data_IF_688843166180
#
_entry.id   IF_688843166180
#
_cell.length_a   1.000
_cell.length_b   1.000
_cell.length_c   1.000
_cell.angle_alpha   90.00
_cell.angle_beta   90.00
_cell.angle_gamma   90.00
#
_symmetry.space_group_name_H-M   'P 1'
#
loop_
_entity.id
_entity.type
_entity.pdbx_description
1 polymer ?
#
# COMPACT_ATOMS: atom_id res chain seq x y z
N UNK A 1 11.40 -18.44 20.91
CA UNK A 1 10.90 -17.29 19.94
C UNK A 1 9.63 -17.25 19.63
N UNK A 2 8.76 -17.82 19.54
CA UNK A 2 7.50 -17.17 19.22
C UNK A 2 7.05 -16.94 20.57
N UNK A 3 7.04 -17.38 21.78
CA UNK A 3 6.10 -16.53 22.72
C UNK A 3 6.54 -14.95 23.03
N UNK A 4 7.68 -14.54 22.83
CA UNK A 4 8.49 -13.77 22.80
C UNK A 4 7.81 -12.47 21.70
N UNK A 5 7.69 -13.15 20.32
CA UNK A 5 6.88 -12.21 19.43
C UNK A 5 5.31 -11.92 19.40
N UNK A 6 4.76 -13.09 20.33
CA UNK A 6 3.28 -12.72 21.36
C UNK A 6 3.37 -11.78 21.79
N UNK A 7 4.36 -11.91 22.50
CA UNK A 7 4.07 -10.67 24.31
C UNK A 7 4.53 -9.37 23.26
N UNK A 8 5.18 -9.05 22.21
CA UNK A 8 5.90 -7.82 21.68
C UNK A 8 4.75 -7.81 20.68
N UNK A 9 3.66 -8.36 20.07
CA UNK A 9 2.33 -8.50 19.82
C UNK A 9 1.57 -7.62 20.29
N UNK A 10 1.55 -8.50 21.65
CA UNK A 10 -0.03 -8.30 22.64
C UNK A 10 0.65 -6.64 23.29
N UNK A 11 2.21 -6.24 23.69
CA UNK A 11 2.64 -5.26 24.09
C UNK A 11 2.13 -4.17 23.43
N UNK A 12 2.55 -4.46 21.64
CA UNK A 12 2.35 -3.01 20.99
C UNK A 12 0.80 -3.06 20.73
N UNK A 13 -0.06 -3.71 20.53
CA UNK A 13 -1.63 -3.77 20.76
C UNK A 13 -2.25 -2.69 21.79
N UNK A 14 -1.55 -3.39 23.13
CA UNK A 14 -2.07 -2.08 24.46
C UNK A 14 -1.13 -0.92 24.09
N UNK A 15 -0.24 -0.55 23.67
CA UNK A 15 -0.14 0.85 23.63
C UNK A 15 -0.66 1.09 22.10
N UNK A 16 -0.80 0.78 21.18
CA UNK A 16 -1.40 1.18 19.60
C UNK A 16 -2.82 1.62 19.58
N UNK A 17 -3.60 0.41 20.54
CA UNK A 17 -4.80 0.41 20.76
C UNK A 17 -5.54 1.42 22.08
N UNK A 18 -4.09 1.54 23.47
CA UNK A 18 -5.32 1.82 24.43
C UNK A 18 -4.31 3.20 24.94
N UNK A 19 -3.14 2.82 24.46
CA UNK A 19 -2.84 4.34 25.36
C UNK A 19 -1.93 5.48 24.69
N UNK A 20 -1.64 5.16 23.36
CA UNK A 20 -1.53 6.40 21.94
C UNK A 20 -2.46 6.80 21.64
N UNK A 21 -2.39 8.02 21.45
CA UNK A 21 -3.25 9.05 21.65
C UNK A 21 -3.40 10.33 19.86
N UNK A 22 -2.83 8.91 19.19
CA UNK A 22 -2.64 9.81 17.80
C UNK A 22 -2.89 8.45 16.99
N UNK A 23 -3.37 8.52 15.49
CA UNK A 23 -3.38 7.26 14.94
C UNK A 23 -2.38 8.07 13.43
N UNK A 24 -1.23 7.62 12.89
CA UNK A 24 -0.32 7.72 12.08
C UNK A 24 0.24 6.79 11.51
N UNK A 25 1.25 7.11 10.98
CA UNK A 25 2.42 6.35 10.16
C UNK A 25 2.37 4.66 11.04
N UNK A 26 2.93 4.81 12.47
CA UNK A 26 3.86 3.80 13.29
C UNK A 26 2.45 3.54 13.22
N UNK A 27 0.93 3.44 13.65
CA UNK A 27 0.17 2.94 13.83
C UNK A 27 -0.01 2.10 12.82
N UNK A 28 -0.48 2.54 11.60
CA UNK A 28 -0.50 1.65 10.58
C UNK A 28 0.33 0.40 9.97
N UNK A 29 1.78 0.71 10.43
CA UNK A 29 3.31 0.15 10.30
C UNK A 29 2.86 -1.51 11.38
N UNK A 30 2.40 -0.76 12.38
CA UNK A 30 2.56 -2.05 13.70
C UNK A 30 1.19 -2.99 13.06
N UNK A 31 -0.12 -2.26 12.78
CA UNK A 31 -1.12 -3.32 12.49
C UNK A 31 -0.89 -4.07 10.96
N UNK A 32 0.45 -3.53 10.15
CA UNK A 32 0.81 -4.16 9.04
C UNK A 32 1.46 -5.20 9.40
N UNK A 33 2.22 -5.01 10.39
CA UNK A 33 3.35 -5.71 10.69
C UNK A 33 2.51 -6.95 11.36
N UNK A 34 1.70 -7.00 12.27
CA UNK A 34 0.88 -8.12 13.43
C UNK A 34 -0.01 -8.45 12.23
N UNK A 35 -0.46 -8.01 10.78
CA UNK A 35 -1.12 -8.82 9.48
C UNK A 35 0.06 -9.88 8.74
N UNK A 36 0.84 -9.28 8.53
CA UNK A 36 2.01 -10.06 7.46
C UNK A 36 3.10 -10.65 8.16
N UNK A 37 3.31 -10.55 9.59
CA UNK A 37 3.74 -11.38 10.19
C UNK A 37 2.75 -12.82 10.93
N UNK A 38 1.68 -12.70 10.67
CA UNK A 38 0.66 -13.40 11.39
C UNK A 38 0.86 -14.60 11.40
N UNK A 39 1.87 -15.38 10.05
CA UNK A 39 2.81 -17.03 10.80
C UNK A 39 3.31 -17.21 11.97
N UNK A 40 4.04 -15.77 12.47
CA UNK A 40 4.61 -15.81 13.55
C UNK A 40 3.89 -15.93 14.97
N UNK A 41 2.81 -15.72 14.87
CA UNK A 41 2.18 -16.49 15.79
C UNK A 41 1.37 -17.39 16.20
N UNK A 42 1.63 -18.00 15.20
CA UNK A 42 1.26 -19.88 14.69
C UNK A 42 1.75 -20.48 14.73
N UNK A 43 3.83 -19.73 14.40
CA UNK A 43 5.00 -20.65 14.33
C UNK A 43 4.90 -21.67 13.44
N UNK A 44 4.41 -21.60 12.13
CA UNK A 44 4.40 -22.14 11.17
C UNK A 44 3.53 -21.57 9.70
N UNK A 45 4.09 -21.56 8.71
CA UNK A 45 3.87 -21.07 7.50
C UNK A 45 3.14 -22.44 6.54
N UNK A 46 3.19 -22.12 5.34
CA UNK A 46 2.98 -22.71 4.24
C UNK A 46 3.81 -23.17 2.84
N UNK A 47 4.64 -24.09 2.85
CA UNK A 47 5.46 -24.37 1.77
C UNK A 47 4.75 -24.37 0.34
N UNK A 48 4.52 -23.16 -0.58
CA UNK A 48 4.12 -23.74 -1.98
C UNK A 48 4.70 -25.26 -2.84
N UNK A 49 4.13 -26.39 -2.96
CA UNK A 49 4.37 -27.66 -3.45
C UNK A 49 4.29 -27.46 -4.82
N UNK A 50 3.54 -26.56 -5.61
CA UNK A 50 3.57 -26.85 -7.07
C UNK A 50 2.24 -25.28 -7.26
N UNK A 51 2.18 -24.85 -8.21
CA UNK A 51 0.63 -23.99 -8.62
C UNK A 51 -0.15 -25.66 -9.09
N UNK A 52 0.07 -26.72 -9.60
CA UNK A 52 -0.50 -26.90 -9.98
C UNK A 52 -1.06 -28.48 -9.28
N UNK A 53 -0.51 -28.50 -8.24
CA UNK A 53 -0.71 -29.21 -6.97
C UNK A 53 -1.15 -28.20 -5.63
N UNK A 54 -2.48 -28.08 -5.12
CA UNK A 54 -3.23 -27.24 -3.77
C UNK A 54 -2.71 -27.72 -2.82
N UNK A 55 -1.34 -28.79 -2.80
CA UNK A 55 -1.50 -29.22 -0.77
C UNK A 55 -0.30 -28.41 -0.64
N UNK A 56 -0.43 -27.41 0.12
CA UNK A 56 0.38 -26.37 0.90
C UNK A 56 0.48 -27.43 2.24
N UNK A 57 2.37 -27.80 2.25
CA UNK A 57 2.38 -28.43 3.34
C UNK A 57 2.87 -27.22 4.61
N UNK A 58 2.31 -27.35 5.81
CA UNK A 58 2.60 -26.73 6.69
C UNK A 58 4.13 -26.75 6.98
N UNK A 59 4.67 -25.62 7.55
CA UNK A 59 6.07 -25.82 8.15
C UNK A 59 6.61 -25.01 8.75
N UNK A 60 7.23 -25.61 9.68
CA UNK A 60 7.75 -24.71 11.32
C UNK A 60 8.41 -23.50 10.66
N UNK A 61 8.62 -22.36 11.17
CA UNK A 61 9.01 -21.49 11.31
C UNK A 61 10.74 -21.20 11.92
N UNK A 62 11.51 -20.69 11.60
CA UNK A 62 12.73 -20.83 11.70
C UNK A 62 13.06 -19.92 13.09
N UNK A 63 13.42 -20.10 14.03
CA UNK A 63 13.84 -19.29 15.38
C UNK A 63 13.91 -17.68 14.89
N UNK A 64 15.18 -18.09 13.78
CA UNK A 64 15.53 -16.29 13.03
C UNK A 64 14.90 -15.76 12.71
N UNK A 65 13.80 -16.29 12.02
CA UNK A 65 12.66 -15.50 10.80
C UNK A 65 11.68 -15.24 11.65
N UNK A 66 11.76 -15.85 13.15
CA UNK A 66 10.65 -15.07 14.49
C UNK A 66 11.49 -13.89 14.89
N UNK A 67 12.58 -14.23 15.75
CA UNK A 67 13.70 -13.12 15.37
C UNK A 67 13.63 -11.99 14.51
N UNK A 68 13.76 -11.80 13.24
CA UNK A 68 13.55 -10.94 12.60
C UNK A 68 11.97 -10.20 12.69
N UNK A 69 10.88 -10.71 12.74
CA UNK A 69 9.61 -10.37 12.61
C UNK A 69 9.78 -9.97 14.53
N UNK A 70 10.15 -10.39 15.40
CA UNK A 70 10.08 -9.79 16.63
C UNK A 70 10.94 -8.59 16.47
N UNK A 71 12.19 -8.13 16.21
CA UNK A 71 12.83 -7.48 15.86
C UNK A 71 12.04 -6.06 15.11
N UNK A 72 11.60 -6.16 14.02
CA UNK A 72 11.32 -5.37 13.39
C UNK A 72 9.82 -4.76 14.22
N UNK A 73 8.73 -5.59 14.62
CA UNK A 73 7.64 -5.18 15.78
C UNK A 73 8.17 -4.15 16.50
N UNK A 74 9.18 -4.79 17.76
CA UNK A 74 9.85 -3.99 18.84
C UNK A 74 10.15 -2.87 18.25
N UNK A 75 11.34 -2.58 17.22
CA UNK A 75 11.83 -1.44 16.74
C UNK A 75 10.36 -0.50 16.23
N UNK A 76 9.60 -0.71 15.43
CA UNK A 76 7.95 0.19 15.36
C UNK A 76 7.67 0.73 16.22
N UNK A 77 7.11 -0.43 17.80
CA UNK A 77 6.35 -0.07 18.41
C UNK A 77 7.41 1.42 19.55
N UNK A 78 8.87 0.78 19.77
CA UNK A 78 9.72 1.67 20.12
C UNK A 78 10.14 3.08 19.19
N UNK A 79 10.00 3.00 18.13
CA UNK A 79 9.98 4.20 17.66
C UNK A 79 8.69 4.90 17.66
N UNK A 80 7.65 4.46 17.38
CA UNK A 80 6.27 4.93 17.93
C UNK A 80 6.31 6.08 18.68
N UNK A 81 6.28 4.94 19.97
CA UNK A 81 7.06 6.03 21.55
C UNK A 81 8.06 7.35 21.17
N UNK A 82 8.70 7.09 20.80
CA UNK A 82 9.92 8.22 20.47
C UNK A 82 9.14 9.09 19.71
N UNK A 83 8.96 8.80 18.83
CA UNK A 83 7.71 9.95 17.94
C UNK A 83 6.81 10.73 18.32
N UNK A 84 5.83 9.66 19.14
CA UNK A 84 5.01 10.54 20.24
C UNK A 84 5.66 11.35 21.28
N UNK A 85 6.51 11.22 21.97
CA UNK A 85 7.42 12.02 22.91
C UNK A 85 8.21 13.53 21.84
N UNK A 86 8.48 12.96 20.73
CA UNK A 86 9.37 14.36 20.11
C UNK A 86 8.18 14.82 19.55
N UNK A 87 7.17 14.44 19.11
CA UNK A 87 5.65 14.83 18.22
C UNK A 87 5.04 15.89 19.09
N UNK A 88 5.61 15.88 20.52
CA UNK A 88 4.46 16.08 21.94
C UNK A 88 4.38 17.72 21.70
N UNK A 89 3.63 18.69 21.60
CA UNK A 89 3.76 20.45 21.33
C UNK A 89 4.17 20.77 20.28
N UNK A 90 4.34 20.08 19.01
CA UNK A 90 5.39 20.55 17.72
C UNK A 90 3.62 20.84 16.96
N UNK A 91 4.17 22.02 16.29
CA UNK A 91 2.71 22.65 14.95
C UNK A 91 3.21 21.92 14.53
N UNK A 92 1.98 21.48 13.43
CA UNK A 92 1.84 20.70 12.18
C UNK A 92 2.68 21.93 11.17
N UNK A 93 2.61 21.24 10.27
CA UNK A 93 3.41 22.08 8.75
C UNK A 93 2.46 22.94 8.08
N UNK A 94 3.12 24.26 8.47
CA UNK A 94 2.33 25.17 7.85
C UNK A 94 2.23 25.44 6.16
N UNK A 95 2.68 24.11 5.46
CA UNK A 95 2.73 24.43 3.82
C UNK A 95 1.40 24.30 3.32
N UNK A 96 1.20 25.44 2.64
CA UNK A 96 0.16 25.48 1.84
C UNK A 96 0.50 25.36 0.80
N UNK A 97 -0.19 24.54 -0.29
CA UNK A 97 -0.44 24.73 -1.74
C UNK A 97 -1.35 24.77 -1.84
N UNK A 98 -1.66 25.60 -3.16
CA UNK A 98 -2.88 26.47 -3.06
C UNK A 98 -3.82 25.87 -3.48
N UNK A 99 -5.26 26.31 -2.80
CA UNK A 99 -6.03 24.74 -2.46
C UNK A 99 -7.05 24.74 -3.09
N UNK A 100 -6.70 24.47 -4.68
CA UNK A 100 -7.28 24.44 -6.08
C UNK A 100 -8.81 23.17 -6.34
N UNK A 101 -9.76 23.02 -5.59
CA UNK A 101 -11.01 22.38 -5.79
C UNK A 101 -10.38 21.79 -7.00
N UNK A 102 -9.62 22.07 -8.07
CA UNK A 102 -9.62 21.39 -9.61
C UNK A 102 -8.71 20.20 -9.19
N UNK A 103 -8.29 20.40 -8.42
CA UNK A 103 -6.93 19.37 -8.07
C UNK A 103 -7.84 18.08 -7.81
N UNK A 104 -8.69 17.86 -7.18
CA UNK A 104 -9.47 16.49 -7.80
C UNK A 104 -10.07 15.97 -8.53
N UNK A 105 -10.20 17.39 -9.51
CA UNK A 105 -10.80 16.80 -10.85
C UNK A 105 -9.55 16.58 -11.60
N UNK A 106 -8.72 17.01 -12.18
CA UNK A 106 -7.06 16.74 -12.23
C UNK A 106 -6.84 15.60 -12.00
N UNK A 107 -6.60 15.09 -11.24
CA UNK A 107 -6.47 13.71 -10.57
C UNK A 107 -7.02 12.66 -11.16
N UNK A 108 -8.77 12.85 -10.92
CA UNK A 108 -9.69 11.97 -11.22
C UNK A 108 -9.35 11.83 -12.98
N UNK A 109 -9.42 13.18 -13.75
CA UNK A 109 -9.38 13.12 -14.76
C UNK A 109 -7.52 12.15 -15.43
N UNK A 110 -7.38 12.20 -15.04
CA UNK A 110 -5.69 11.72 -15.64
C UNK A 110 -5.79 9.69 -14.72
N UNK A 111 -6.81 9.61 -13.83
CA UNK A 111 -7.39 8.41 -13.94
C UNK A 111 -8.00 7.69 -14.66
N UNK A 112 -8.91 8.60 -15.37
CA UNK A 112 -9.43 8.44 -16.70
C UNK A 112 -8.81 8.01 -17.81
N UNK A 113 -8.12 9.29 -18.16
CA UNK A 113 -7.34 8.94 -18.98
C UNK A 113 -6.19 8.02 -18.97
N UNK A 114 -5.83 7.51 -17.58
CA UNK A 114 -5.49 6.21 -17.76
C UNK A 114 -6.28 5.30 -17.83
N UNK A 115 -7.45 4.83 -17.50
CA UNK A 115 -8.87 3.98 -17.85
C UNK A 115 -8.22 3.85 -19.42
N UNK A 116 -8.48 4.60 -20.49
CA UNK A 116 -8.42 4.66 -21.80
C UNK A 116 -7.30 4.73 -22.34
N UNK A 117 -6.22 5.25 -21.77
CA UNK A 117 -4.39 4.65 -21.82
C UNK A 117 -4.53 3.10 -21.99
N UNK A 118 -4.47 2.76 -21.14
CA UNK A 118 -4.59 0.88 -20.38
C UNK A 118 -5.44 0.23 -21.74
N UNK A 119 -6.95 0.42 -21.79
CA UNK A 119 -7.61 0.05 -23.19
C UNK A 119 -6.98 -0.02 -24.66
N UNK A 120 -6.38 1.06 -24.65
CA UNK A 120 -5.26 1.69 -26.17
C UNK A 120 -3.84 0.27 -25.99
N UNK A 121 -3.44 0.20 -24.88
CA UNK A 121 -1.75 -0.78 -24.62
C UNK A 121 -2.43 -1.51 -24.43
N UNK A 122 -3.72 -2.34 -24.19
CA UNK A 122 -3.71 -3.61 -23.88
C UNK A 122 -4.36 -4.03 -24.86
N UNK A 123 -5.13 -3.16 -25.96
CA UNK A 123 -6.21 -3.75 -27.34
C UNK A 123 -7.40 -4.08 -26.64
N UNK A 124 -7.32 -3.71 -25.44
CA UNK A 124 -8.88 -4.32 -24.96
C UNK A 124 -8.85 -5.63 -23.62
N UNK A 125 -8.19 -6.06 -23.78
CA UNK A 125 -7.12 -7.72 -23.59
C UNK A 125 -7.42 -7.13 -21.54
N UNK A 126 -6.98 -6.14 -20.95
CA UNK A 126 -7.16 -5.80 -19.83
C UNK A 126 -8.70 -5.78 -18.77
N UNK A 127 -9.52 -5.99 -20.39
CA UNK A 127 -11.12 -5.93 -19.09
C UNK A 127 -11.64 -6.74 -19.62
N UNK A 128 -11.12 -8.27 -20.54
CA UNK A 128 -12.26 -8.92 -20.60
C UNK A 128 -11.24 -10.55 -19.89
N UNK A 129 -9.80 -10.51 -20.16
CA UNK A 129 -8.78 -11.63 -20.38
C UNK A 129 -8.76 -11.68 -18.55
N UNK A 130 -8.03 -13.04 -18.16
CA UNK A 130 -7.41 -13.31 -16.39
C UNK A 130 -6.54 -12.09 -16.05
N UNK A 131 -6.61 -12.06 -14.99
CA UNK A 131 -4.66 -11.04 -14.14
C UNK A 131 -3.96 -11.76 -15.25
N UNK A 132 -3.64 -12.92 -14.81
CA UNK A 132 -2.09 -13.36 -15.64
C UNK A 132 -1.80 -13.11 -17.02
N UNK A 133 -3.05 -12.83 -17.97
CA UNK A 133 -2.85 -12.26 -18.78
C UNK A 133 -2.74 -10.41 -18.87
N UNK A 134 -3.53 -10.29 -17.82
CA UNK A 134 -3.36 -8.80 -17.85
C UNK A 134 -2.49 -7.95 -17.29
N UNK A 135 -1.44 -8.95 -16.48
CA UNK A 135 -0.12 -8.40 -15.36
C UNK A 135 0.68 -8.26 -17.68
N UNK A 136 0.65 -8.85 -18.22
CA UNK A 136 2.19 -9.11 -19.39
C UNK A 136 1.07 -7.84 -20.11
N UNK A 137 0.17 -7.60 -20.47
CA UNK A 137 -0.14 -6.40 -21.38
C UNK A 137 -0.31 -4.81 -20.62
N UNK A 138 -0.91 -5.07 -19.91
CA UNK A 138 -0.88 -3.42 -18.71
C UNK A 138 0.89 -2.92 -18.47
N UNK A 139 0.76 -1.80 -19.38
CA UNK A 139 1.51 -0.51 -18.92
C UNK A 139 1.46 0.45 -18.19
N UNK A 140 1.98 1.61 -18.79
CA UNK A 140 2.11 3.02 -18.10
C UNK A 140 0.35 3.42 -17.87
N UNK A 141 -0.29 3.49 -18.78
CA UNK A 141 -1.64 3.75 -18.39
C UNK A 141 -2.21 3.14 -17.53
N UNK A 142 -2.02 2.10 -17.05
CA UNK A 142 -2.70 1.68 -15.73
C UNK A 142 -1.76 2.04 -14.51
N UNK A 143 -0.73 2.15 -14.60
CA UNK A 143 -0.13 3.11 -13.08
C UNK A 143 -0.72 4.51 -13.30
N UNK A 144 -1.23 5.28 -13.89
CA UNK A 144 -1.91 6.56 -13.79
C UNK A 144 -3.54 6.58 -14.22
N UNK A 145 -3.69 5.52 -13.94
CA UNK A 145 -5.25 5.18 -13.63
C UNK A 145 -5.13 4.99 -12.22
N UNK A 146 -4.55 4.19 -11.67
CA UNK A 146 -4.37 3.76 -10.15
C UNK A 146 -3.93 4.75 -9.04
N UNK A 147 -2.93 5.72 -9.76
CA UNK A 147 -2.53 6.89 -9.02
C UNK A 147 -3.49 8.19 -8.89
N UNK A 148 -3.48 8.13 -10.23
CA UNK A 148 -5.06 9.09 -10.46
C UNK A 148 -6.10 9.06 -9.78
N UNK A 149 -6.91 7.99 -10.05
CA UNK A 149 -7.97 7.44 -8.85
C UNK A 149 -7.50 6.79 -7.47
N UNK A 150 -6.71 6.99 -6.69
CA UNK A 150 -6.37 7.21 -5.27
C UNK A 150 -6.26 8.66 -4.74
N UNK A 151 -5.46 9.44 -5.72
CA UNK A 151 -4.99 10.81 -5.28
C UNK A 151 -6.53 11.34 -5.12
N UNK A 152 -7.04 11.12 -6.40
CA UNK A 152 -8.46 11.71 -6.40
C UNK A 152 -9.68 11.14 -5.41
N UNK A 153 -9.78 10.20 -5.03
CA UNK A 153 -10.37 9.44 -4.08
C UNK A 153 -10.62 10.02 -2.82
N UNK A 154 -9.18 10.14 -2.23
CA UNK A 154 -8.40 10.12 -1.31
C UNK A 154 -9.04 11.86 -1.30
N UNK A 155 -8.48 12.50 -1.87
CA UNK A 155 -8.45 14.30 -1.94
C UNK A 155 -10.15 14.81 -1.89
N UNK A 156 -11.17 13.93 -2.76
CA UNK A 156 -12.10 14.09 -3.03
C UNK A 156 -12.77 14.09 -1.32
N UNK A 157 -12.38 12.66 -0.87
CA UNK A 157 -13.17 12.68 0.83
C UNK A 157 -12.32 13.91 2.00
N UNK A 158 -11.15 13.86 1.67
CA UNK A 158 -10.39 15.24 2.08
C UNK A 158 -11.44 16.48 1.85
N UNK A 159 -11.50 16.72 0.61
CA UNK A 159 -12.51 17.89 0.88
C UNK A 159 -13.97 17.80 0.76
N UNK A 160 -14.55 16.94 0.76
CA UNK A 160 -16.12 16.42 1.43
C UNK A 160 -16.99 16.51 -0.25
N UNK A 161 -15.91 16.20 -1.45
CA UNK A 161 -16.65 16.53 -2.65
C UNK A 161 -17.46 15.16 -3.14
N UNK A 162 -18.36 14.52 -2.37
CA UNK A 162 -19.42 13.43 -3.08
C UNK A 162 -19.13 12.97 -4.12
N UNK A 163 -19.55 14.22 -5.26
CA UNK A 163 -19.32 12.75 -6.67
C UNK A 163 -18.71 12.88 -6.92
N UNK A 164 -17.07 13.86 -7.11
CA UNK A 164 -15.67 13.47 -7.58
C UNK A 164 -15.22 12.23 -6.31
N UNK A 165 -15.60 12.02 -5.31
CA UNK A 165 -15.91 10.73 -4.55
C UNK A 165 -16.36 9.48 -4.77
N UNK A 166 -17.64 9.02 -6.00
CA UNK A 166 -18.16 8.18 -6.21
C UNK A 166 -17.81 8.15 -7.52
N UNK A 167 -16.87 8.85 -8.45
CA UNK A 167 -16.11 9.00 -9.69
C UNK A 167 -14.85 7.71 -8.95
N UNK A 168 -14.23 8.84 -8.03
CA UNK A 168 -12.87 7.57 -7.40
C UNK A 168 -13.25 6.59 -7.19
N UNK A 169 -14.04 6.19 -6.26
CA UNK A 169 -14.57 4.63 -5.84
C UNK A 169 -14.75 3.69 -7.41
N UNK A 170 -15.26 4.52 -8.46
CA UNK A 170 -15.71 3.49 -9.04
C UNK A 170 -14.53 3.15 -10.25
N UNK A 171 -13.51 4.27 -10.46
CA UNK A 171 -12.46 3.97 -10.81
C UNK A 171 -11.41 2.43 -10.16
N UNK A 172 -11.64 2.76 -8.84
CA UNK A 172 -10.77 2.03 -8.05
C UNK A 172 -11.82 0.22 -7.76
N UNK A 173 -12.95 0.46 -7.87
CA UNK A 173 -13.59 -1.25 -7.92
C UNK A 173 -13.55 -1.62 -9.63
N UNK A 174 -13.24 -0.70 -10.34
CA UNK A 174 -13.42 -1.22 -11.97
C UNK A 174 -11.58 -1.96 -11.94
N UNK A 175 -10.85 -1.10 -11.08
CA UNK A 175 -9.31 -1.58 -11.53
C UNK A 175 -9.39 -2.97 -10.54
N UNK A 176 -9.86 -3.19 -9.66
CA UNK A 176 -10.08 -4.32 -8.65
C UNK A 176 -11.15 -5.59 -9.37
N UNK A 177 -11.52 -5.41 -10.37
CA UNK A 177 -12.67 -6.12 -10.98
C UNK A 177 -11.37 -6.89 -12.41
N UNK A 178 -10.35 -5.85 -12.97
CA UNK A 178 -9.59 -6.28 -13.84
C UNK A 178 -8.52 -7.74 -12.82
N UNK A 179 -8.25 -7.26 -12.03
CA UNK A 179 -7.56 -7.73 -10.88
C UNK A 179 -6.71 -7.40 -9.79
N UNK A 180 -6.49 -5.94 -9.38
CA UNK A 180 -5.71 -5.46 -9.03
C UNK A 180 -6.06 -4.42 -7.80
N UNK A 181 -5.96 -5.08 -6.83
CA UNK A 181 -6.63 -4.71 -5.39
C UNK A 181 -6.06 -3.67 -4.48
N UNK A 182 -4.49 -3.54 -4.88
CA UNK A 182 -4.38 -2.86 -4.08
C UNK A 182 -4.16 -1.29 -4.15
N UNK A 183 -4.93 -0.53 -5.59
CA UNK A 183 -5.17 0.34 -5.56
C UNK A 183 -6.23 1.00 -4.50
N UNK A 184 -7.23 0.03 -4.77
CA UNK A 184 -8.57 0.01 -3.57
C UNK A 184 -8.16 -0.04 -2.02
N UNK A 185 -7.34 -0.99 -1.58
CA UNK A 185 -6.91 -0.98 -0.19
C UNK A 185 -5.71 0.07 0.07
N UNK A 186 -5.12 0.42 -0.31
CA UNK A 186 -4.14 1.53 -0.42
C UNK A 186 -5.17 2.94 -0.25
N UNK A 187 -6.61 3.32 -0.79
CA UNK A 187 -7.23 4.38 -0.78
C UNK A 187 -8.23 4.26 0.62
N UNK A 188 -8.54 2.84 0.79
CA UNK A 188 -9.69 2.72 2.07
C UNK A 188 -8.39 2.84 3.49
N UNK A 189 -7.03 2.45 2.94
CA UNK A 189 -5.98 2.91 4.25
C UNK A 189 -6.13 4.57 4.50
N UNK A 190 -5.77 5.04 3.26
CA UNK A 190 -5.37 6.42 3.47
C UNK A 190 -6.83 7.27 3.63
N UNK A 191 -7.99 7.07 3.04
CA UNK A 191 -9.19 7.74 3.63
C UNK A 191 -9.19 7.61 5.56
N UNK A 192 -9.23 6.41 5.25
CA UNK A 192 -8.95 5.85 7.10
C UNK A 192 -8.10 6.83 7.78
N UNK A 193 -7.01 7.41 7.26
CA UNK A 193 -5.77 7.93 8.13
C UNK A 193 -6.35 9.67 7.85
N UNK A 194 -6.79 9.83 6.94
CA UNK A 194 -7.30 11.12 6.85
C UNK A 194 -8.57 11.45 7.50
N UNK A 195 -9.41 10.77 7.60
CA UNK A 195 -10.70 10.32 8.50
C UNK A 195 -10.18 10.49 10.38
N UNK A 196 -9.22 9.72 10.14
CA UNK A 196 -8.86 9.44 11.63
C UNK A 196 -7.62 10.47 12.17
N UNK A 197 -6.91 11.25 11.32
CA UNK A 197 -5.88 12.38 11.62
C UNK A 197 -6.03 13.26 12.48
N UNK A 198 -7.11 13.20 13.09
CA UNK A 198 -7.79 14.66 13.43
C UNK A 198 -6.44 15.38 14.71
N UNK A 199 -6.67 16.68 14.81
CA UNK A 199 -6.34 17.54 15.37
C UNK A 199 -6.34 17.13 16.89
N UNK A 200 -7.38 16.88 17.75
CA UNK A 200 -7.72 16.45 18.75
C UNK A 200 -6.87 15.00 18.83
N UNK A 201 -6.42 14.81 20.42
CA UNK A 201 -6.31 13.56 20.85
C UNK A 201 -7.16 12.47 20.27
N UNK A 202 -6.78 11.23 19.73
CA UNK A 202 -7.94 10.43 19.48
C UNK A 202 -7.51 9.08 20.01
N UNK A 203 -7.74 7.84 20.84
CA UNK A 203 -7.41 6.67 20.60
C UNK A 203 -7.88 5.63 20.12
N UNK A 204 -8.18 5.01 19.64
CA UNK A 204 -8.46 3.67 18.63
C UNK A 204 -9.08 2.95 19.43
N UNK A 205 -8.91 2.83 20.55
CA UNK A 205 -9.94 1.64 21.62
C UNK A 205 -11.06 2.63 22.03
N UNK A 206 -11.32 4.11 21.89
CA UNK A 206 -12.73 4.84 22.23
C UNK A 206 -13.33 4.71 20.73
N UNK A 207 -12.91 3.91 19.78
CA UNK A 207 -13.33 4.02 18.58
C UNK A 207 -15.08 2.90 18.87
N UNK A 208 -16.46 4.01 18.32
CA UNK A 208 -17.58 3.21 18.10
C UNK A 208 -17.61 1.60 17.68
N UNK A 209 -17.84 0.79 18.30
CA UNK A 209 -18.29 -0.68 17.58
C UNK A 209 -18.54 -0.49 16.46
N UNK A 210 -19.43 0.62 15.87
CA UNK A 210 -19.84 0.58 14.40
C UNK A 210 -18.75 0.62 13.54
N UNK A 211 -18.05 1.70 13.76
CA UNK A 211 -16.29 1.87 13.01
C UNK A 211 -15.92 0.20 12.91
N UNK A 212 -15.26 -0.39 14.34
CA UNK A 212 -14.67 -1.67 14.33
C UNK A 212 -15.36 -2.25 13.09
N UNK A 213 -16.80 -2.66 13.19
CA UNK A 213 -17.18 -3.38 11.75
C UNK A 213 -17.07 -3.11 10.35
N UNK A 214 -17.13 -1.80 10.44
CA UNK A 214 -17.01 -1.16 9.29
C UNK A 214 -15.68 -1.32 8.88
N UNK A 215 -14.74 -1.39 9.56
CA UNK A 215 -12.91 -1.77 9.42
C UNK A 215 -12.78 -3.28 9.12
N UNK A 216 -13.66 -4.56 9.90
CA UNK A 216 -13.78 -5.34 9.77
C UNK A 216 -14.54 -6.00 8.56
N UNK A 217 -15.37 -5.80 8.57
CA UNK A 217 -16.19 -5.68 7.13
C UNK A 217 -15.40 -5.52 5.79
N UNK A 218 -15.05 -4.20 5.47
CA UNK A 218 -13.93 -3.91 4.86
C UNK A 218 -12.99 -4.96 4.78
N UNK A 219 -12.16 -5.16 5.60
CA UNK A 219 -11.07 -6.06 5.42
C UNK A 219 -11.47 -7.51 5.12
N UNK A 220 -12.51 -8.19 5.51
CA UNK A 220 -13.59 -9.52 5.27
C UNK A 220 -13.62 -9.37 3.59
N UNK A 221 -13.81 -8.02 2.69
CA UNK A 221 -14.61 -7.81 1.97
C UNK A 221 -12.63 -7.99 0.86
N UNK A 222 -12.24 -8.14 0.99
CA UNK A 222 -10.87 -7.68 0.44
C UNK A 222 -10.33 -9.10 0.60
N UNK A 223 -10.44 -9.70 1.61
CA UNK A 223 -10.35 -11.62 1.35
C UNK A 223 -11.27 -11.80 0.91
N UNK A 224 -11.98 -12.30 1.33
CA UNK A 224 -13.26 -12.65 0.39
C UNK A 224 -13.53 -12.74 -1.14
N UNK A 225 -13.41 -11.31 -1.69
CA UNK A 225 -13.01 -11.01 -3.09
C UNK A 225 -12.20 -11.71 -3.66
N UNK A 226 -11.26 -12.03 -3.21
CA UNK A 226 -10.19 -13.51 -3.88
C UNK A 226 -10.92 -14.27 -4.26
N UNK A 227 -11.62 -14.70 -3.04
CA UNK A 227 -12.04 -16.26 -3.38
C UNK A 227 -13.77 -16.15 -4.04
N UNK A 228 -14.03 -15.18 -3.99
CA UNK A 228 -14.98 -14.82 -4.91
C UNK A 228 -14.84 -14.31 -6.31
N UNK A 229 -13.92 -13.96 -6.99
CA UNK A 229 -13.45 -13.46 -8.24
C UNK A 229 -14.39 -14.41 -9.30
N UNK A 230 -13.59 -15.54 -9.10
CA UNK A 230 -14.20 -16.61 -10.12
C UNK A 230 -15.58 -16.71 -10.24
N UNK A 231 -16.00 -17.25 -9.41
CA UNK A 231 -17.64 -17.50 -9.39
C UNK A 231 -18.90 -16.36 -9.76
N UNK A 232 -18.01 -15.17 -9.46
CA UNK A 232 -18.44 -13.98 -9.37
C UNK A 232 -18.68 -13.23 -11.28
N UNK A 233 -17.73 -14.15 -12.03
CA UNK A 233 -17.25 -13.90 -13.15
C UNK A 233 -17.86 -14.59 -14.17
N UNK A 234 -18.00 -15.86 -13.67
CA UNK A 234 -18.65 -17.32 -14.65
C UNK A 234 -20.29 -17.21 -14.36
N UNK A 235 -20.41 -16.07 -13.40
CA UNK A 235 -22.02 -15.86 -12.63
C UNK A 235 -22.66 -17.18 -12.16
N UNK A 236 -21.70 -18.03 -11.44
CA UNK A 236 -22.02 -19.16 -10.40
C UNK A 236 -22.75 -18.84 -8.97
N UNK A 237 -23.96 -18.09 -9.34
CA UNK A 237 -24.28 -18.27 -7.46
C UNK A 237 -24.46 -19.56 -7.00
N UNK A 238 -24.75 -20.34 -6.98
CA UNK A 238 -24.02 -21.55 -6.33
C UNK A 238 -23.08 -21.97 -5.48
N UNK A 239 -21.91 -21.96 -6.49
CA UNK A 239 -20.64 -21.56 -5.70
C UNK A 239 -20.14 -20.27 -5.04
N UNK A 240 -21.16 -19.03 -5.39
CA UNK A 240 -20.50 -18.15 -4.35
C UNK A 240 -21.69 -18.06 -3.05
N UNK A 241 -22.76 -18.56 -2.95
CA UNK A 241 -23.98 -19.15 -1.56
C UNK A 241 -22.37 -19.88 -0.91
N UNK A 242 -22.10 -20.85 -1.41
CA UNK A 242 -20.97 -22.43 -0.83
C UNK A 242 -19.84 -21.59 -0.26
N UNK A 243 -19.70 -20.65 -0.89
CA UNK A 243 -17.64 -19.95 -1.10
C UNK A 243 -18.11 -19.03 0.48
N UNK A 244 -19.49 -18.29 0.40
CA UNK A 244 -19.74 -17.09 1.33
C UNK A 244 -20.05 -17.81 2.78
N UNK A 245 -20.76 -19.16 2.43
CA UNK A 245 -21.57 -19.51 3.90
C UNK A 245 -20.61 -21.02 4.54
N UNK A 246 -19.57 -21.36 3.93
CA UNK A 246 -18.68 -22.54 4.75
C UNK A 246 -17.60 -21.47 5.05
N UNK A 247 -17.54 -21.45 6.50
CA UNK A 247 -15.89 -21.17 7.34
C UNK A 247 -14.48 -21.49 6.79
N UNK A 248 -15.16 -22.82 6.28
CA UNK A 248 -13.44 -23.24 5.94
C UNK A 248 -12.85 -23.01 4.59
N UNK A 249 -13.62 -22.02 3.91
CA UNK A 249 -12.96 -21.29 3.05
C UNK A 249 -12.61 -19.82 3.01
N UNK A 250 -12.94 -18.91 4.57
CA UNK A 250 -12.18 -17.87 4.85
C UNK A 250 -11.05 -18.49 5.66
N UNK A 251 -11.49 -19.46 6.30
CA UNK A 251 -9.65 -20.25 7.10
C UNK A 251 -8.58 -20.80 5.90
N UNK A 252 -8.76 -21.03 4.95
CA UNK A 252 -8.23 -21.74 3.81
C UNK A 252 -7.44 -20.27 3.15
N UNK A 253 -8.56 -19.68 2.69
CA UNK A 253 -8.53 -17.59 2.31
C UNK A 253 -7.57 -17.18 3.03
N UNK A 254 -7.41 -17.42 4.39
CA UNK A 254 -6.38 -16.70 5.51
C UNK A 254 -5.09 -17.71 5.31
N UNK A 255 -5.23 -18.94 5.44
CA UNK A 255 -3.78 -19.36 5.08
C UNK A 255 -2.98 -19.47 3.73
N UNK A 256 -3.74 -18.75 3.02
CA UNK A 256 -3.36 -19.16 1.66
C UNK A 256 -3.05 -17.74 1.23
N UNK A 257 -3.21 -16.84 1.79
CA UNK A 257 -3.31 -15.55 1.64
C UNK A 257 -1.76 -14.81 1.61
N UNK A 258 -1.51 -13.87 1.43
CA UNK A 258 0.12 -13.28 1.02
C UNK A 258 1.09 -12.88 2.47
N UNK A 259 0.48 -12.48 3.77
CA UNK A 259 1.31 -13.00 4.70
C UNK A 259 1.51 -14.19 4.98
N UNK A 260 1.21 -15.35 4.61
CA UNK A 260 2.17 -17.07 4.73
C UNK A 260 2.89 -17.01 3.84
N UNK A 261 2.52 -16.79 2.19
CA UNK A 261 3.54 -16.39 0.96
C UNK A 261 4.74 -15.51 1.39
N UNK A 262 4.14 -14.47 1.71
CA UNK A 262 5.48 -13.37 2.20
C UNK A 262 6.71 -14.08 3.02
N UNK A 263 5.64 -14.87 4.17
CA UNK A 263 6.93 -14.89 5.59
C UNK A 263 6.74 -16.73 4.78
N UNK A 264 6.66 -17.39 4.25
CA UNK A 264 7.38 -18.33 3.31
C UNK A 264 8.65 -18.24 2.70
N UNK A 265 8.88 -16.94 2.04
CA UNK A 265 9.94 -16.21 1.53
C UNK A 265 11.03 -15.94 2.60
N UNK A 266 10.64 -15.79 3.97
CA UNK A 266 11.87 -15.38 4.63
C UNK A 266 12.16 -16.52 5.33
N UNK A 267 11.43 -17.26 5.80
CA UNK A 267 11.46 -18.42 6.09
C UNK A 267 12.65 -19.68 5.31
N UNK A 268 12.69 -19.45 4.11
CA UNK A 268 12.98 -20.17 3.19
C UNK A 268 14.53 -19.85 2.87
N UNK A 269 15.14 -18.10 2.92
CA UNK A 269 15.71 -17.51 2.81
C UNK A 269 17.04 -17.47 4.08
N UNK A 270 16.06 -18.03 5.13
CA UNK A 270 17.09 -18.23 6.59
C UNK A 270 17.09 -19.66 6.61
N UNK A 271 16.37 -20.72 6.44
CA UNK A 271 16.56 -21.76 6.70
C UNK A 271 17.62 -22.35 5.26
N UNK A 272 17.96 -21.78 4.43
CA UNK A 272 18.76 -22.47 3.50
C UNK A 272 19.90 -21.43 3.25
N UNK A 273 20.10 -20.41 4.57
CA UNK A 273 21.20 -19.31 4.45
C UNK A 273 21.47 -18.58 3.23
N UNK A 274 20.50 -18.33 2.40
CA UNK A 274 20.46 -17.71 0.95
C UNK A 274 21.07 -16.22 0.86
N UNK A 275 22.22 -16.59 0.52
CA UNK A 275 22.72 -14.82 0.54
C UNK A 275 23.21 -14.11 -0.97
N UNK A 276 22.23 -12.88 -1.26
CA UNK A 276 22.15 -11.89 -2.62
C UNK A 276 24.02 -11.02 -2.71
N UNK A 277 24.15 -10.84 -1.69
CA UNK A 277 24.72 -9.70 -1.22
C UNK A 277 24.50 -8.07 -1.57
N UNK A 278 24.70 -7.24 -2.05
CA UNK A 278 24.42 -6.21 -2.23
C UNK A 278 24.34 -5.21 -3.14
N UNK A 279 24.89 -5.97 -4.46
CA UNK A 279 24.35 -5.33 -5.53
C UNK A 279 23.16 -5.15 -6.10
N UNK A 280 22.61 -6.34 -6.15
CA UNK A 280 20.98 -6.02 -6.45
C UNK A 280 20.25 -4.43 -6.10
N UNK A 281 21.14 -4.30 -4.86
CA UNK A 281 20.28 -3.00 -3.73
C UNK A 281 21.15 -1.65 -4.70
N UNK A 282 22.08 -1.46 -5.18
CA UNK A 282 22.52 -0.68 -6.44
C UNK A 282 21.78 -0.23 -7.46
N UNK A 283 20.98 -1.19 -8.05
CA UNK A 283 19.74 -1.44 -9.10
C UNK A 283 18.53 -0.56 -8.38
N UNK A 284 18.18 -1.09 -7.24
CA UNK A 284 17.30 0.01 -6.36
C UNK A 284 17.14 1.78 -6.26
N UNK A 285 18.87 1.96 -6.21
CA UNK A 285 19.27 3.55 -6.19
C UNK A 285 18.82 3.93 -7.55
N UNK A 286 19.24 3.17 -8.79
CA UNK A 286 18.57 3.99 -9.93
C UNK A 286 17.19 3.98 -10.03
N UNK A 287 15.92 3.84 -8.94
CA UNK A 287 14.78 3.83 -9.18
C UNK A 287 15.05 5.03 -8.46
N UNK A 288 15.69 6.21 -7.28
CA UNK A 288 15.68 7.04 -7.23
C UNK A 288 15.59 8.07 -7.96
N UNK A 289 16.42 7.96 -8.60
CA UNK A 289 16.78 9.01 -10.33
C UNK A 289 15.33 9.01 -10.83
N UNK A 290 14.90 10.09 -11.02
CA UNK A 290 13.08 10.27 -11.92
C UNK A 290 13.36 9.33 -13.52
N UNK A 291 14.45 9.56 -14.22
CA UNK A 291 14.61 9.42 -15.47
C UNK A 291 15.50 8.06 -15.30
N UNK A 292 15.91 7.19 -14.26
CA UNK A 292 16.31 5.85 -14.71
C UNK A 292 16.42 5.32 -15.88
N UNK A 293 14.49 4.51 -15.85
CA UNK A 293 13.88 3.59 -17.30
C UNK A 293 14.85 4.38 -18.18
N UNK A 294 14.87 5.50 -18.37
CA UNK A 294 15.05 6.13 -19.98
C UNK A 294 16.66 5.50 -20.28
N UNK A 295 17.43 5.29 -19.21
CA UNK A 295 18.66 5.11 -19.59
C UNK A 295 19.33 4.06 -19.78
N UNK A 296 18.10 3.05 -19.93
CA UNK A 296 18.49 1.73 -20.39
C UNK A 296 18.84 0.64 -19.70
N UNK A 297 18.85 1.06 -17.95
CA UNK A 297 19.32 -0.43 -16.97
C UNK A 297 17.65 -0.78 -16.31
N UNK A 298 17.66 -1.81 -16.34
CA UNK A 298 17.23 -3.04 -15.98
C UNK A 298 17.05 -3.41 -14.50
N UNK A 299 16.63 -2.78 -13.77
CA UNK A 299 16.65 -2.98 -12.06
C UNK A 299 16.33 -4.24 -12.46
N UNK A 300 17.85 -5.25 -11.06
CA UNK A 300 17.89 -6.78 -10.54
C UNK A 300 16.20 -6.52 -9.58
N UNK A 301 15.27 -7.48 -10.15
CA UNK A 301 14.39 -7.65 -8.84
C UNK A 301 14.69 -8.87 -8.31
N UNK A 302 14.57 -8.65 -6.99
CA UNK A 302 14.86 -9.56 -5.77
C UNK A 302 13.74 -10.62 -6.01
N UNK A 303 12.67 -11.27 -6.02
CA UNK A 303 12.28 -12.60 -7.12
C UNK A 303 12.98 -12.98 -8.50
N UNK A 304 13.92 -12.36 -9.31
CA UNK A 304 14.71 -13.29 -10.23
C UNK A 304 15.65 -13.79 -9.59
N UNK A 305 15.98 -13.22 -8.26
CA UNK A 305 17.74 -13.75 -7.80
C UNK A 305 17.33 -15.41 -6.25
N UNK A 306 15.93 -15.39 -5.48
CA UNK A 306 15.20 -16.13 -4.71
C UNK A 306 14.93 -17.02 -5.46
N UNK A 307 13.94 -16.30 -5.95
CA UNK A 307 12.85 -17.52 -6.58
C UNK A 307 13.80 -18.97 -7.68
N UNK A 308 14.09 -18.69 -8.82
CA UNK A 308 15.17 -19.55 -9.14
C UNK A 308 15.62 -21.28 -8.29
N UNK A 309 16.39 -20.10 -7.45
CA UNK A 309 17.46 -21.23 -6.37
C UNK A 309 16.13 -22.12 -5.36
N UNK A 310 15.06 -21.17 -4.55
CA UNK A 310 14.82 -21.71 -3.35
C UNK A 310 13.30 -22.65 -3.46
N UNK A 311 12.49 -21.49 -4.83
CA UNK A 311 11.70 -22.28 -5.34
C UNK A 311 11.18 -22.76 -7.00
N UNK A 312 12.22 -23.63 -7.57
CA UNK A 312 12.80 -23.55 -8.86
C UNK A 312 10.81 -24.06 -9.36
N UNK A 313 10.24 -24.86 -8.75
CA UNK A 313 8.82 -25.29 -8.95
C UNK A 313 7.61 -24.58 -9.32
N UNK A 314 7.92 -22.80 -8.55
CA UNK A 314 6.78 -21.99 -8.70
C UNK A 314 6.98 -21.41 -9.89
N UNK A 315 6.33 -21.59 -10.98
CA UNK A 315 6.29 -20.85 -12.39
C UNK A 315 5.60 -19.69 -12.11
N UNK A 316 5.06 -19.01 -11.06
CA UNK A 316 4.48 -17.78 -11.08
C UNK A 316 5.29 -16.67 -10.43
N UNK A 317 5.15 -15.07 -10.08
CA UNK A 317 6.05 -14.49 -8.91
C UNK A 317 5.65 -15.02 -7.87
N UNK A 318 6.43 -15.02 -6.58
CA UNK A 318 6.03 -14.97 -5.43
C UNK A 318 6.23 -13.71 -4.94
N UNK A 319 4.99 -13.13 -4.05
CA UNK A 319 5.29 -12.12 -3.45
C UNK A 319 6.74 -11.94 -2.54
N UNK A 320 7.26 -10.92 -3.04
CA UNK A 320 8.46 -10.29 -2.36
C UNK A 320 8.66 -9.89 -0.77
N UNK A 321 9.54 -9.91 -0.11
CA UNK A 321 9.89 -9.66 1.80
C UNK A 321 10.83 -8.62 1.64
N UNK A 322 10.76 -7.75 2.03
CA UNK A 322 11.77 -6.62 2.10
C UNK A 322 12.51 -6.89 3.31
N UNK A 323 12.17 -7.38 4.32
CA UNK A 323 13.16 -8.01 4.93
C UNK A 323 13.81 -9.06 4.83
N UNK A 324 13.40 -10.32 4.11
CA UNK A 324 14.11 -11.17 3.79
C UNK A 324 15.30 -10.69 2.59
N UNK A 325 15.27 -9.74 2.21
CA UNK A 325 15.87 -8.95 1.07
C UNK A 325 16.79 -8.34 2.30
N UNK A 326 17.06 -7.75 2.74
CA UNK A 326 17.61 -7.07 3.62
C UNK A 326 19.08 -8.17 4.31
N UNK A 327 18.06 -9.16 4.94
CA UNK A 327 18.63 -10.28 5.40
C UNK A 327 19.52 -10.71 4.61
N UNK A 328 19.41 -11.52 3.44
CA UNK A 328 19.71 -12.15 2.72
C UNK A 328 20.72 -10.98 2.07
N UNK A 329 21.05 -9.75 2.05
CA UNK A 329 21.71 -8.60 1.10
C UNK A 329 23.00 -8.86 2.54
N UNK A 330 22.79 -8.74 3.50
CA UNK A 330 23.72 -7.87 4.59
C UNK A 330 23.75 -8.34 6.30
N UNK A 331 22.56 -9.52 6.42
CA UNK A 331 22.29 -9.82 7.42
C UNK A 331 21.94 -9.04 8.40
N UNK A 332 22.05 -9.01 10.03
CA UNK A 332 21.30 -8.41 10.85
C UNK A 332 22.36 -6.63 10.69
N UNK A 333 23.42 -6.23 10.64
CA UNK A 333 23.33 -4.72 10.41
C UNK A 333 22.85 -4.48 9.23
N UNK A 334 22.61 -4.52 7.80
CA UNK A 334 21.70 -4.33 7.03
C UNK A 334 20.45 -4.02 7.13
N UNK A 335 19.82 -5.30 7.48
CA UNK A 335 18.60 -5.17 8.39
C UNK A 335 17.83 -3.94 9.25
N UNK A 336 19.12 -3.95 10.31
CA UNK A 336 18.60 -3.06 11.46
C UNK A 336 19.03 -1.37 10.48
N UNK A 337 19.87 -1.52 9.61
CA UNK A 337 20.10 0.05 9.39
C UNK A 337 18.87 0.03 8.50
N UNK A 338 18.33 -0.57 7.72
CA UNK A 338 17.17 -0.72 6.75
C UNK A 338 15.98 -0.25 7.71
N UNK A 339 15.75 -0.92 9.05
CA UNK A 339 14.85 -0.70 9.87
C UNK A 339 15.00 0.86 10.49
N UNK A 340 16.12 1.34 10.55
CA UNK A 340 16.19 2.72 10.82
C UNK A 340 15.46 3.99 9.70
N UNK A 341 16.08 3.49 8.72
CA UNK A 341 15.36 4.23 7.36
C UNK A 341 13.95 4.31 7.16
N UNK A 342 13.51 2.99 7.27
CA UNK A 342 11.87 2.83 7.93
C UNK A 342 11.07 3.59 8.60
N UNK A 343 11.83 3.65 9.87
CA UNK A 343 11.43 4.48 10.80
C UNK A 343 11.47 5.79 10.69
N UNK A 344 12.29 6.31 10.14
CA UNK A 344 12.64 7.88 9.69
C UNK A 344 11.54 8.20 8.88
N UNK A 345 11.20 7.28 7.76
CA UNK A 345 9.97 7.58 6.74
C UNK A 345 8.78 7.62 7.72
N UNK A 346 8.57 6.40 8.59
CA UNK A 346 7.27 6.52 9.46
C UNK A 346 7.29 8.30 9.71
N UNK A 347 8.52 8.91 10.20
CA UNK A 347 8.55 9.89 11.42
C UNK A 347 7.82 11.09 10.63
N UNK A 348 9.10 11.21 8.81
CA UNK A 348 8.81 11.95 8.33
C UNK A 348 6.68 12.10 7.35
N UNK A 349 6.70 11.10 7.31
CA UNK A 349 4.77 10.65 6.61
C UNK A 349 3.96 11.38 7.80
N UNK A 350 4.38 10.67 9.06
CA UNK A 350 3.48 11.22 10.24
C UNK A 350 3.30 12.39 10.90
N UNK A 351 4.65 13.40 10.17
CA UNK A 351 4.43 14.93 10.39
C UNK A 351 3.43 15.41 8.99
N UNK A 352 3.99 15.14 8.14
CA UNK A 352 2.92 15.77 6.88
C UNK A 352 1.70 15.15 6.78
N UNK A 353 1.46 13.98 7.16
CA UNK A 353 -0.18 14.07 7.76
C UNK A 353 -0.84 14.92 8.55
N UNK A 354 0.12 15.31 9.35
CA UNK A 354 -1.04 16.55 10.20
C UNK A 354 -0.97 17.90 9.50
N UNK A 355 -0.37 18.28 8.41
CA UNK A 355 -0.74 19.26 7.60
C UNK A 355 -2.27 19.52 7.65
N UNK A 356 -2.61 21.33 7.70
CA UNK A 356 -3.82 21.50 7.91
C UNK A 356 -4.48 21.14 6.04
N UNK A 357 -3.30 21.46 5.25
CA UNK A 357 -3.20 21.38 3.59
C UNK A 357 -4.17 20.06 3.10
N UNK A 358 -5.35 20.10 2.82
CA UNK A 358 -5.96 18.68 2.16
C UNK A 358 -4.89 18.16 1.15
N UNK A 359 -4.34 18.59 0.20
CA UNK A 359 -3.46 18.06 -0.72
C UNK A 359 -1.88 17.16 -0.19
N UNK A 360 -1.37 18.14 0.56
CA UNK A 360 -0.54 17.73 1.79
C UNK A 360 -0.61 16.40 2.37
N UNK A 361 -1.91 16.48 3.04
CA UNK A 361 -2.19 15.16 3.85
C UNK A 361 -3.04 13.97 2.98
N UNK A 362 -3.43 14.07 1.96
CA UNK A 362 -3.98 13.05 1.59
C UNK A 362 -2.14 12.49 0.44
N UNK A 363 -1.57 13.54 0.27
CA UNK A 363 0.11 12.57 -0.54
C UNK A 363 0.05 12.07 0.04
N UNK A 364 0.34 12.51 1.79
CA UNK A 364 1.00 11.91 3.21
C UNK A 364 0.29 10.42 3.62
N UNK A 365 -1.07 10.74 3.53
CA UNK A 365 -1.84 9.51 3.69
C UNK A 365 -1.55 8.63 2.40
N UNK A 366 -1.75 8.91 1.25
CA UNK A 366 -1.68 7.66 0.15
C UNK A 366 -0.12 6.74 0.51
N UNK A 367 1.06 8.17 0.83
CA UNK A 367 2.61 7.27 0.89
C UNK A 367 2.59 6.87 2.06
N UNK A 368 1.91 7.10 3.04
CA UNK A 368 1.95 6.02 5.00
C UNK A 368 1.05 4.48 3.87
N UNK A 369 0.39 4.77 3.17
CA UNK A 369 -0.36 3.26 2.60
C UNK A 369 0.45 2.41 1.77
N UNK A 370 1.38 2.97 1.24
CA UNK A 370 2.46 1.71 0.54
C UNK A 370 3.58 2.39 1.42
N UNK A 371 4.30 3.08 2.50
CA UNK A 371 5.32 2.72 2.83
C UNK A 371 5.06 1.96 4.49
N UNK A 372 4.27 2.13 4.80
CA UNK A 372 3.64 1.56 6.14
C UNK A 372 2.75 0.15 6.11
N UNK A 373 2.23 0.11 5.10
CA UNK A 373 1.63 -0.98 4.71
C UNK A 373 1.92 -2.15 3.54
N UNK A 374 2.18 -1.45 2.59
CA UNK A 374 3.02 -2.47 1.43
C UNK A 374 4.26 -2.80 1.22
N UNK A 375 5.29 -2.12 2.50
CA UNK A 375 6.65 -2.60 2.45
C UNK A 375 6.91 -3.82 2.67
N UNK A 376 6.07 -4.47 3.33
CA UNK A 376 6.19 -6.00 4.35
C UNK A 376 5.99 -7.02 3.19
N UNK A 377 5.24 -6.76 1.87
CA UNK A 377 5.45 -7.19 0.93
C UNK A 377 5.78 -7.10 -0.53
N UNK A 378 6.91 -6.14 -0.73
CA UNK A 378 7.08 -6.14 -1.63
C UNK A 378 8.97 -6.37 -1.58
N UNK A 379 9.50 -5.66 -2.72
CA UNK A 379 11.21 -5.80 -3.00
C UNK A 379 11.30 -4.24 -2.62
N UNK A 380 12.56 -3.38 -2.23
CA UNK A 380 12.79 -1.98 -2.24
C UNK A 380 12.71 -1.26 -3.38
N UNK A 381 12.91 -2.08 -4.46
CA UNK A 381 12.68 -1.07 -5.50
C UNK A 381 11.49 -0.91 -6.11
N UNK A 382 10.88 -1.78 -5.90
CA UNK A 382 8.95 -1.79 -5.40
C UNK A 382 8.33 -1.02 -5.15
N UNK A 383 9.14 -0.58 -3.98
CA UNK A 383 8.39 0.18 -2.79
C UNK A 383 8.90 1.72 -3.12
N UNK A 384 10.20 1.39 -3.48
CA UNK A 384 10.94 3.09 -4.48
C UNK A 384 10.08 3.84 -5.38
N UNK A 385 9.69 2.98 -6.37
CA UNK A 385 9.09 2.58 -7.39
C UNK A 385 8.01 3.30 -7.28
N UNK A 386 7.07 2.99 -6.38
CA UNK A 386 5.42 2.97 -5.78
C UNK A 386 5.67 4.36 -5.49
N UNK A 387 6.57 5.07 -4.68
CA UNK A 387 6.88 6.06 -3.67
C UNK A 387 7.11 7.22 -5.06
N UNK A 388 7.61 7.13 -5.74
CA UNK A 388 8.16 7.76 -6.86
C UNK A 388 6.99 8.33 -8.07
N UNK A 389 6.37 7.20 -9.02
CA UNK A 389 5.14 7.15 -9.25
C UNK A 389 4.25 7.80 -8.66
N UNK A 390 3.98 7.82 -7.26
CA UNK A 390 2.69 8.65 -6.67
C UNK A 390 3.37 10.24 -6.29
N UNK A 391 4.82 10.00 -6.34
CA UNK A 391 5.02 11.61 -6.12
C UNK A 391 4.97 12.36 -7.55
N UNK A 392 5.12 11.83 -8.73
CA UNK A 392 4.90 12.44 -10.20
C UNK A 392 3.45 12.74 -10.49
N UNK A 393 2.84 11.63 -9.85
CA UNK A 393 1.59 11.97 -10.53
C UNK A 393 0.82 13.22 -9.91
N UNK A 394 1.26 13.62 -8.20
CA UNK A 394 0.99 14.35 -7.50
C UNK A 394 1.49 15.26 -7.63
N UNK A 395 2.64 15.70 -7.80
CA UNK A 395 3.23 17.48 -8.70
C UNK A 395 2.38 17.08 -10.11
N UNK A 396 2.17 16.20 -10.55
CA UNK A 396 1.27 16.73 -12.35
C UNK A 396 -0.02 17.38 -11.65
N UNK A 397 -0.56 16.76 -11.20
CA UNK A 397 -1.89 17.09 -10.52
C UNK A 397 -1.63 18.12 -10.02
N UNK A 398 -0.94 18.57 -8.93
CA UNK A 398 -1.00 20.09 -8.72
C UNK A 398 -0.43 21.07 -9.53
N UNK A 399 0.77 21.31 -10.49
CA UNK A 399 0.67 22.01 -11.44
C UNK A 399 -0.49 21.94 -12.36
N UNK A 400 -0.85 20.87 -12.80
CA UNK A 400 -2.44 21.31 -14.17
C UNK A 400 -3.42 21.66 -12.98
N UNK A 401 -3.76 22.04 -12.05
CA UNK A 401 -4.65 22.67 -11.11
C UNK A 401 -4.18 23.53 -11.18
N UNK A 402 -3.16 24.32 -11.09
CA UNK A 402 -2.31 25.52 -10.81
C UNK A 402 -2.76 26.31 -12.44
N UNK A 403 -2.13 25.28 -13.45
CA UNK A 403 -2.29 26.15 -14.87
C UNK A 403 -3.76 26.37 -14.83
N UNK A 404 -4.13 25.04 -14.55
CA UNK A 404 -5.96 25.57 -14.99
C UNK A 404 -6.98 26.97 -14.43
N UNK A 405 -6.14 26.94 -12.98
CA UNK A 405 -6.75 27.77 -12.21
C UNK A 405 -7.04 29.58 -12.40
N UNK A 406 -5.36 29.55 -13.20
CA UNK A 406 -4.68 30.94 -13.64
C UNK A 406 -5.30 31.28 -15.07
N UNK A 407 -5.81 30.34 -16.02
CA UNK A 407 -6.04 30.19 -16.88
C UNK A 407 -8.10 30.78 -17.25
N UNK A 408 -8.37 30.01 -15.70
CA UNK A 408 -9.74 30.82 -15.32
C UNK A 408 -10.01 31.90 -14.83
N UNK A 409 -9.13 32.19 -13.74
CA UNK A 409 -9.23 33.59 -13.51
C UNK A 409 -8.67 34.84 -14.52
N UNK A 410 -7.78 34.93 -15.48
CA UNK A 410 -7.98 35.43 -16.58
C UNK A 410 -8.83 35.81 -17.74
N UNK A 411 -10.00 34.49 -17.72
CA UNK A 411 -10.78 34.58 -18.64
C UNK A 411 -11.79 35.58 -17.75
N UNK A 412 -11.78 35.69 -16.94
CA UNK A 412 -13.27 36.36 -15.76
C UNK A 412 -12.78 37.84 -15.62
N UNK A 413 -11.33 38.38 -15.42
CA UNK A 413 -10.91 40.00 -15.68
C UNK A 413 -10.95 40.13 -17.14
N UNK A 414 -10.73 39.80 -18.07
CA UNK A 414 -11.34 39.79 -19.50
C UNK A 414 -12.75 40.55 -19.70
N UNK A 415 -13.37 39.26 -19.41
CA UNK A 415 -15.09 40.13 -19.15
C UNK A 415 -15.27 41.16 -18.50
N UNK A 416 -14.59 41.37 -17.50
CA UNK A 416 -15.10 42.45 -16.48
C UNK A 416 -14.74 44.06 -17.12
N UNK A 417 -13.45 43.97 -18.12
CA UNK A 417 -13.32 45.06 -18.83
C UNK A 417 -13.59 45.44 -19.62
N UNK A 418 -14.76 44.57 -20.46
CA UNK A 418 -14.83 44.62 -21.79
C UNK A 418 -16.95 44.84 -21.70
N UNK A 419 -17.38 45.61 -20.92
CA UNK A 419 -18.35 45.95 -20.21
C UNK A 419 -18.27 47.91 -21.06
N UNK A 420 -18.93 48.18 -21.86
CA UNK A 420 -18.29 49.74 -22.28
C UNK A 420 -19.64 50.44 -20.95
N UNK A 421 -18.71 51.28 -20.12
CA UNK A 421 -19.18 52.29 -19.24
C UNK A 421 -20.59 53.41 -20.19
N UNK A 422 -21.88 52.95 -19.83
CA UNK A 422 -22.68 53.39 -20.07
C UNK A 422 -22.74 55.03 -19.33
N UNK A 423 -22.31 56.00 -20.75
CA UNK A 423 -22.15 57.48 -20.45
C UNK A 423 -23.70 57.46 -20.06
#
# INVERSE_FOLDING_TARGET
MQWLFITIVLAGAGYFVGARRRLDAFTVAFFAAVIYFLPGLSGYTLTPISPRTPIKLPVALESEAIGIMSAVTLLIIVGGMLWERWDRGRTAPSWVLEDSRLATWVALGLGLFGVALTGIESGGVAFTAEKSEVINVVGRGHLLWQMGATIGAVLAFARRQRFAGLVGWLLLILDMWIGFRYAFATSFIAIGLVWLSRPAPFRLGLLRLRYWVVILAGGLLVISYQNLKEPLRAGDWGEIIERTTNPLWYADGILTSEPFTTQTVLNEIVRNDFRTGTDHLESAAYHLILFAPALGEEAVRFNRLYQPALFPLVDHGLANNIWAQMWSAGDWPLLLAFVLVFLAGLAFWSRLLRSADPAVKTYAAVAIAYWAFYIHRNELQGVVGAQKQLLLVWIACVILSIALATLTQGRVTDRKSGLPSAG
#
